data_IF_198894196087
#
_entry.id   IF_198894196087
#
_cell.length_a   1.000
_cell.length_b   1.000
_cell.length_c   1.000
_cell.angle_alpha   90.00
_cell.angle_beta   90.00
_cell.angle_gamma   90.00
#
_symmetry.space_group_name_H-M   'P 1'
#
loop_
_entity.id
_entity.type
_entity.pdbx_description
1 polymer ?
#
# COMPACT_ATOMS: atom_id res chain seq x y z
N UNK A 1 -4.77 5.41 7.38
CA UNK A 1 -4.99 4.50 5.96
C UNK A 1 -5.54 4.19 5.04
N UNK A 2 -6.85 3.42 5.03
CA UNK A 2 -8.06 3.31 4.19
C UNK A 2 -8.22 4.53 3.82
N UNK A 3 -8.42 5.91 3.92
CA UNK A 3 -9.60 6.87 3.50
C UNK A 3 -8.58 7.01 2.21
N UNK A 4 -7.28 7.14 2.36
CA UNK A 4 -5.91 6.78 0.89
C UNK A 4 -6.02 5.77 0.28
N UNK A 5 -6.37 5.07 0.44
CA UNK A 5 -6.72 3.81 -0.43
C UNK A 5 -7.98 4.03 -1.06
N UNK A 6 -8.94 4.24 -0.50
CA UNK A 6 -10.48 5.18 -1.48
C UNK A 6 -10.43 5.93 -2.64
N UNK A 7 -9.53 6.70 -2.02
CA UNK A 7 -9.17 7.94 -3.25
C UNK A 7 -8.12 7.34 -4.22
N UNK A 8 -7.44 6.86 -3.80
CA UNK A 8 -6.70 6.09 -4.62
C UNK A 8 -7.55 4.78 -5.82
N UNK A 9 -8.36 4.04 -5.20
CA UNK A 9 -8.89 3.13 -5.76
C UNK A 9 -9.86 3.66 -7.01
N UNK A 10 -10.69 5.20 -6.52
CA UNK A 10 -11.16 5.81 -7.19
C UNK A 10 -10.67 6.43 -8.79
N UNK A 11 -9.44 6.96 -8.16
CA UNK A 11 -8.60 7.65 -9.39
C UNK A 11 -8.16 6.93 -9.90
N UNK A 12 -8.10 5.52 -9.58
CA UNK A 12 -6.64 4.36 -10.74
C UNK A 12 -7.99 4.12 -11.66
N UNK A 13 -9.25 3.57 -11.07
CA UNK A 13 -10.08 2.95 -12.21
C UNK A 13 -10.76 4.47 -13.04
N UNK A 14 -10.98 5.36 -12.71
CA UNK A 14 -11.24 6.71 -13.29
C UNK A 14 -10.23 6.97 -14.26
N UNK A 15 -8.91 6.88 -14.13
CA UNK A 15 -7.45 6.92 -14.75
C UNK A 15 -7.90 5.91 -16.27
N UNK A 16 -8.02 5.24 -15.63
CA UNK A 16 -7.34 3.68 -16.67
C UNK A 16 -8.97 3.00 -17.31
N UNK A 17 -9.54 3.13 -16.85
CA UNK A 17 -10.79 2.13 -17.21
C UNK A 17 -11.43 3.11 -18.54
N UNK A 18 -11.84 4.55 -18.47
CA UNK A 18 -11.92 5.40 -19.76
C UNK A 18 -10.79 5.25 -20.53
N UNK A 19 -9.36 4.72 -20.65
CA UNK A 19 -8.28 4.76 -21.41
C UNK A 19 -8.93 3.13 -22.59
N UNK A 20 -9.07 2.16 -21.28
CA UNK A 20 -9.48 0.64 -22.20
C UNK A 20 -10.49 0.80 -23.53
N UNK A 21 -11.47 1.75 -23.20
CA UNK A 21 -12.79 2.49 -23.54
C UNK A 21 -12.54 3.13 -25.20
N UNK A 22 -11.41 4.02 -24.74
CA UNK A 22 -10.66 4.90 -26.08
C UNK A 22 -9.81 3.88 -26.97
N UNK A 23 -9.27 3.06 -26.44
CA UNK A 23 -8.64 1.88 -27.14
C UNK A 23 -9.44 1.09 -27.99
N UNK A 24 -10.51 0.48 -27.40
CA UNK A 24 -11.45 -0.23 -28.19
C UNK A 24 -11.78 0.49 -29.20
N UNK A 25 -12.13 2.18 -29.22
CA UNK A 25 -12.76 2.52 -30.28
C UNK A 25 -12.26 3.47 -30.91
N UNK A 26 -10.65 2.94 -31.03
CA UNK A 26 -9.60 3.08 -32.04
C UNK A 26 -8.88 4.39 -32.16
N UNK A 27 -8.76 4.95 -30.79
CA UNK A 27 -7.75 6.12 -30.12
C UNK A 27 -5.95 5.36 -30.05
N UNK A 28 -5.11 5.85 -30.99
CA UNK A 28 -3.81 5.37 -31.50
C UNK A 28 -3.23 6.02 -30.00
N UNK A 29 -2.21 4.95 -29.38
CA UNK A 29 -1.76 5.17 -28.31
C UNK A 29 -0.48 6.48 -28.43
N UNK A 30 0.08 6.82 -27.52
CA UNK A 30 1.57 7.77 -27.80
C UNK A 30 1.27 9.14 -28.43
N UNK A 31 0.01 9.57 -28.69
CA UNK A 31 -0.30 10.66 -29.47
C UNK A 31 -0.67 11.85 -29.01
N UNK A 32 0.23 12.90 -29.33
CA UNK A 32 -0.37 14.47 -29.01
C UNK A 32 -1.50 15.05 -29.13
N UNK A 33 -2.10 14.95 -30.52
CA UNK A 33 -3.34 14.91 -31.00
C UNK A 33 -3.99 13.53 -31.28
N UNK A 34 -5.28 14.06 -31.15
CA UNK A 34 -6.52 13.05 -31.25
C UNK A 34 -7.72 13.55 -31.49
N UNK A 35 -8.42 12.67 -32.11
CA UNK A 35 -9.38 13.35 -32.53
C UNK A 35 -10.75 13.81 -31.66
N UNK A 36 -11.31 14.99 -31.72
CA UNK A 36 -12.15 16.18 -30.93
C UNK A 36 -13.19 14.98 -30.23
N UNK A 37 -13.70 13.50 -30.96
CA UNK A 37 -14.46 13.37 -30.29
C UNK A 37 -13.78 12.17 -28.59
N UNK A 38 -13.01 11.83 -28.56
CA UNK A 38 -12.49 11.49 -27.67
C UNK A 38 -11.56 12.22 -26.56
N UNK A 39 -11.80 13.63 -26.84
CA UNK A 39 -11.98 14.55 -25.80
C UNK A 39 -12.21 14.52 -24.02
N UNK A 40 -13.60 14.07 -23.88
CA UNK A 40 -14.05 13.91 -22.90
C UNK A 40 -13.74 13.02 -22.35
N UNK A 41 -13.60 11.47 -22.91
CA UNK A 41 -13.40 10.81 -22.28
C UNK A 41 -11.34 10.63 -21.74
N UNK A 42 -10.48 11.53 -22.05
CA UNK A 42 -9.45 11.77 -22.15
C UNK A 42 -8.97 13.02 -20.96
N UNK A 43 -10.40 13.90 -20.80
CA UNK A 43 -10.45 14.69 -19.39
C UNK A 43 -11.12 14.46 -18.32
N UNK A 44 -11.67 12.91 -18.26
CA UNK A 44 -12.56 12.06 -17.25
C UNK A 44 -10.87 11.16 -16.39
N UNK A 45 -10.29 10.76 -17.73
CA UNK A 45 -9.13 10.42 -17.46
C UNK A 45 -7.78 10.68 -16.84
N UNK A 46 -7.53 12.48 -16.77
CA UNK A 46 -6.87 13.31 -16.73
C UNK A 46 -7.13 13.29 -15.35
N UNK A 47 -8.66 13.77 -15.02
CA UNK A 47 -9.29 13.81 -13.69
C UNK A 47 -8.69 12.21 -12.99
N UNK A 48 -8.75 11.31 -12.89
CA UNK A 48 -8.61 10.35 -12.36
C UNK A 48 -6.88 10.01 -12.02
N UNK A 49 -5.68 10.58 -13.05
CA UNK A 49 -4.62 10.80 -12.44
C UNK A 49 -4.03 11.83 -11.72
N UNK A 50 -5.05 13.22 -11.70
CA UNK A 50 -5.17 14.43 -10.86
C UNK A 50 -5.92 13.75 -9.52
N UNK A 51 -6.34 12.81 -9.24
CA UNK A 51 -7.29 12.35 -7.76
C UNK A 51 -6.17 11.24 -7.51
N UNK A 52 -5.46 10.49 -8.36
CA UNK A 52 -4.13 9.73 -7.60
C UNK A 52 -2.90 10.60 -6.91
N UNK A 53 -2.34 11.33 -7.72
CA UNK A 53 -2.13 12.21 -7.28
C UNK A 53 -2.31 12.75 -6.03
N UNK A 54 -3.42 13.72 -5.46
CA UNK A 54 -4.00 14.31 -4.07
C UNK A 54 -3.98 13.01 -3.06
N UNK A 55 -4.49 11.75 -3.95
CA UNK A 55 -4.25 10.80 -2.69
C UNK A 55 -3.08 10.45 -1.78
N UNK A 56 -1.77 11.06 -2.71
CA UNK A 56 -0.35 10.64 -2.13
C UNK A 56 -0.15 11.71 -1.01
N UNK A 57 -0.90 13.10 -1.03
CA UNK A 57 -0.60 14.46 -0.04
C UNK A 57 -1.35 13.53 1.36
N UNK A 58 -1.92 12.79 1.72
CA UNK A 58 -2.28 12.42 3.08
C UNK A 58 -0.99 11.45 3.56
N UNK A 59 -0.72 10.83 2.65
CA UNK A 59 0.58 9.97 3.02
C UNK A 59 1.67 10.62 3.63
N UNK A 60 2.61 11.70 2.68
CA UNK A 60 3.49 12.67 3.01
C UNK A 60 3.26 12.85 4.11
N UNK A 61 2.07 13.93 4.31
CA UNK A 61 1.76 14.37 5.63
C UNK A 61 1.99 13.46 6.99
N UNK A 62 1.28 12.12 6.81
CA UNK A 62 2.03 10.75 7.55
C UNK A 62 3.13 10.99 8.25
N UNK A 63 4.27 10.38 6.79
CA UNK A 63 4.87 10.34 6.87
C UNK A 63 6.25 11.41 7.98
N UNK A 64 5.85 12.72 7.23
CA UNK A 64 6.41 13.70 8.04
C UNK A 64 5.94 13.87 9.38
N UNK A 65 4.57 13.71 9.97
CA UNK A 65 4.32 13.96 11.58
C UNK A 65 4.79 12.72 12.03
N UNK A 66 5.04 10.94 11.64
CA UNK A 66 5.39 10.36 11.89
C UNK A 66 6.62 10.60 12.58
N UNK A 67 7.60 10.99 11.26
CA UNK A 67 9.03 11.30 11.41
C UNK A 67 9.49 11.91 12.36
N UNK A 68 8.50 13.12 12.53
CA UNK A 68 8.90 14.18 13.50
C UNK A 68 8.13 13.84 15.26
N UNK A 69 7.06 13.37 15.12
CA UNK A 69 6.12 12.83 16.21
C UNK A 69 6.07 11.61 16.65
N UNK A 70 6.22 10.75 15.93
CA UNK A 70 6.01 8.94 15.89
C UNK A 70 6.42 8.27 17.04
N UNK A 71 5.06 7.58 17.76
CA UNK A 71 5.87 6.66 18.65
C UNK A 71 6.52 5.69 18.28
N UNK A 72 7.71 5.31 19.27
CA UNK A 72 7.96 3.23 19.31
C UNK A 72 6.78 3.22 19.14
N UNK A 73 7.05 2.11 18.25
CA UNK A 73 5.66 0.96 17.98
C UNK A 73 6.60 -0.26 19.09
N UNK A 74 7.37 -0.76 19.13
CA UNK A 74 7.80 -1.95 20.32
C UNK A 74 8.47 -3.12 18.99
N UNK A 75 8.53 -4.03 19.33
CA UNK A 75 8.95 -4.91 18.48
C UNK A 75 7.79 -5.81 17.94
N UNK A 76 6.54 -5.84 18.41
CA UNK A 76 5.71 -6.42 18.25
C UNK A 76 3.89 -5.63 18.26
N UNK A 77 3.90 -4.79 17.56
CA UNK A 77 2.76 -4.09 17.16
C UNK A 77 1.39 -4.40 17.20
N UNK A 78 1.49 -5.47 16.70
CA UNK A 78 0.08 -6.41 16.18
C UNK A 78 -0.45 -7.45 16.68
N UNK A 79 1.05 -8.40 18.26
CA UNK A 79 0.72 -8.89 18.58
C UNK A 79 0.79 -10.31 17.56
N UNK A 80 1.17 -10.38 16.91
CA UNK A 80 1.20 -11.22 15.98
C UNK A 80 2.06 -12.58 16.69
N UNK A 81 1.73 -13.93 15.90
CA UNK A 81 1.90 -14.73 16.89
C UNK A 81 3.18 -15.77 15.54
N UNK A 82 3.35 -15.10 14.43
CA UNK A 82 4.59 -15.43 13.36
C UNK A 82 5.60 -15.47 14.20
N UNK A 83 6.91 -16.35 13.72
CA UNK A 83 8.38 -16.59 14.33
C UNK A 83 8.92 -14.80 13.91
N UNK A 84 8.93 -14.42 12.89
CA UNK A 84 9.50 -12.96 12.57
C UNK A 84 9.09 -11.79 13.05
N UNK A 85 7.73 -11.54 14.47
CA UNK A 85 7.19 -10.88 15.17
C UNK A 85 7.69 -11.11 16.50
N UNK A 86 9.17 -12.51 16.52
CA UNK A 86 9.52 -12.63 18.21
C UNK A 86 10.78 -12.26 18.08
N UNK A 87 11.41 -11.66 16.99
CA UNK A 87 12.96 -11.08 17.36
C UNK A 87 12.41 -9.30 17.54
N UNK A 88 13.36 -9.07 17.57
CA UNK A 88 13.75 -7.28 18.23
C UNK A 88 13.60 -6.47 17.07
N UNK A 89 13.06 -5.50 16.95
CA UNK A 89 13.29 -4.34 16.20
C UNK A 89 14.37 -3.27 16.07
N UNK A 90 14.96 -3.03 15.34
CA UNK A 90 15.46 -3.67 14.27
C UNK A 90 15.89 -5.55 14.55
N UNK A 91 15.90 -5.82 13.82
CA UNK A 91 16.33 -7.55 13.60
C UNK A 91 17.68 -7.43 13.86
N UNK A 92 18.20 -8.41 14.61
CA UNK A 92 19.58 -8.42 14.76
C UNK A 92 20.70 -9.25 13.35
N UNK A 93 21.79 -9.50 12.93
CA UNK A 93 22.43 -9.52 11.68
C UNK A 93 21.65 -10.84 11.06
N UNK A 94 21.81 -12.03 12.02
CA UNK A 94 21.39 -13.15 12.20
C UNK A 94 19.89 -13.75 12.39
N UNK A 95 19.27 -12.94 12.00
CA UNK A 95 17.41 -12.65 12.44
C UNK A 95 17.23 -12.83 13.96
N UNK A 96 17.35 -13.95 15.00
CA UNK A 96 17.95 -14.13 15.97
C UNK A 96 18.60 -13.92 16.98
N UNK A 97 18.70 -13.16 18.37
CA UNK A 97 19.75 -13.41 19.43
C UNK A 97 19.72 -14.75 20.01
N UNK A 98 20.45 -15.61 19.46
CA UNK A 98 20.52 -17.55 19.62
C UNK A 98 19.97 -18.27 19.15
N UNK A 99 19.43 -19.36 19.59
CA UNK A 99 18.64 -20.39 18.86
C UNK A 99 17.13 -19.73 17.99
N UNK A 100 17.20 -19.84 16.72
CA UNK A 100 15.97 -19.65 16.49
C UNK A 100 14.40 -20.46 16.92
N UNK A 101 13.23 -19.87 17.15
CA UNK A 101 12.53 -20.41 17.88
C UNK A 101 11.77 -21.50 17.84
N UNK A 102 11.42 -22.56 18.11
CA UNK A 102 11.10 -24.09 17.36
C UNK A 102 9.51 -23.51 17.16
N UNK A 103 9.14 -23.80 15.96
CA UNK A 103 7.87 -23.29 15.80
C UNK A 103 7.36 -25.06 15.81
N UNK A 104 6.46 -25.63 16.74
CA UNK A 104 6.11 -27.06 16.28
C UNK A 104 5.34 -26.96 15.32
N UNK A 105 3.84 -25.92 15.50
CA UNK A 105 2.95 -26.16 14.39
C UNK A 105 3.39 -24.70 13.28
N UNK A 106 3.10 -24.85 12.09
CA UNK A 106 3.17 -24.23 11.00
C UNK A 106 2.07 -23.14 11.09
N UNK A 107 1.31 -22.90 12.06
CA UNK A 107 0.56 -21.92 12.45
C UNK A 107 -0.08 -22.03 13.51
N UNK A 108 0.54 -21.16 14.18
CA UNK A 108 0.75 -21.22 16.24
C UNK A 108 -0.42 -20.05 16.17
N UNK A 109 -1.52 -19.86 15.47
CA UNK A 109 -2.48 -18.60 15.53
C UNK A 109 -3.07 -18.65 16.86
N UNK A 110 -3.30 -17.92 17.26
CA UNK A 110 -4.23 -17.95 18.77
C UNK A 110 -3.70 -18.70 19.87
N UNK A 111 -2.65 -18.86 20.16
CA UNK A 111 -1.63 -19.69 21.65
C UNK A 111 -1.35 -18.32 22.38
N UNK A 112 -1.40 -17.96 23.18
CA UNK A 112 -0.95 -16.69 23.78
C UNK A 112 0.49 -17.08 23.93
N UNK A 113 1.36 -15.67 23.63
CA UNK A 113 3.15 -15.75 23.99
C UNK A 113 3.32 -16.44 25.07
N UNK A 114 3.06 -16.63 26.08
CA UNK A 114 3.28 -16.84 27.19
C UNK A 114 3.22 -18.63 27.40
N UNK A 115 2.43 -19.06 26.46
CA UNK A 115 2.69 -21.20 26.51
C UNK A 115 4.31 -20.85 25.40
N UNK A 116 4.71 -19.96 24.78
CA UNK A 116 6.22 -20.78 23.50
C UNK A 116 7.63 -20.22 24.39
N UNK A 117 7.44 -19.94 26.07
CA UNK A 117 8.85 -20.12 26.84
C UNK A 117 8.97 -20.91 27.57
#
# INVERSE_FOLDING_TARGET
MYKRQIITFIGFNLCFAPQHWLGLNGMPRRVAEYDPQFQFVNQISSLGALLMAISTIPFLINVFLSARNGKDSGDNPWNALTPEWLTSSPPPVENWEGEAPLVEEPYGYGKEISEQK
#
